data_IF_118771356613
#
_entry.id   IF_118771356613
#
_cell.length_a   1.000
_cell.length_b   1.000
_cell.length_c   1.000
_cell.angle_alpha   90.00
_cell.angle_beta   90.00
_cell.angle_gamma   90.00
#
_symmetry.space_group_name_H-M   'P 1'
#
loop_
_entity.id
_entity.type
_entity.pdbx_description
1 polymer ?
#
# COMPACT_ATOMS: atom_id res chain seq x y z
N UNK A 1 -35.84 -27.01 -51.01
CA UNK A 1 -35.25 -26.66 -49.59
C UNK A 1 -33.49 -26.74 -49.78
N UNK A 2 -32.57 -25.93 -50.58
CA UNK A 2 -31.57 -26.08 -50.54
C UNK A 2 -31.09 -24.65 -50.82
N UNK A 3 -31.38 -23.69 -50.55
CA UNK A 3 -30.41 -22.04 -50.77
C UNK A 3 -30.42 -21.63 -49.48
N UNK A 4 -31.71 -21.99 -48.21
CA UNK A 4 -30.79 -21.20 -47.09
C UNK A 4 -29.66 -21.59 -46.04
N UNK A 5 -28.72 -23.34 -46.43
CA UNK A 5 -27.70 -23.65 -45.68
C UNK A 5 -26.91 -22.50 -46.34
N UNK A 6 -25.97 -22.25 -47.23
CA UNK A 6 -25.02 -21.67 -47.87
C UNK A 6 -25.16 -20.09 -47.23
N UNK A 7 -25.80 -19.60 -47.02
CA UNK A 7 -26.32 -17.92 -46.75
C UNK A 7 -25.59 -17.61 -45.06
N UNK A 8 -25.95 -19.15 -44.03
CA UNK A 8 -25.56 -19.02 -42.95
C UNK A 8 -23.83 -19.31 -42.89
N UNK A 9 -23.09 -20.07 -43.34
CA UNK A 9 -21.68 -20.82 -43.55
C UNK A 9 -21.04 -19.21 -44.04
N UNK A 10 -21.24 -18.50 -44.54
CA UNK A 10 -20.42 -17.43 -45.59
C UNK A 10 -20.74 -16.75 -44.21
N UNK A 11 -22.03 -16.38 -43.85
CA UNK A 11 -21.86 -15.27 -42.56
C UNK A 11 -21.10 -15.16 -41.45
N UNK A 12 -21.01 -16.56 -40.95
CA UNK A 12 -20.05 -17.29 -40.21
C UNK A 12 -18.86 -16.95 -40.14
N UNK A 13 -18.26 -17.23 -41.24
CA UNK A 13 -16.90 -17.00 -41.97
C UNK A 13 -16.67 -16.06 -42.29
N UNK A 14 -17.16 -15.06 -42.61
CA UNK A 14 -17.11 -13.68 -42.32
C UNK A 14 -16.93 -12.92 -40.78
N UNK A 15 -17.79 -13.66 -40.12
CA UNK A 15 -17.84 -13.08 -38.50
C UNK A 15 -16.18 -13.32 -38.07
N UNK A 16 -15.98 -14.56 -38.09
CA UNK A 16 -14.69 -15.16 -37.97
C UNK A 16 -13.03 -14.54 -38.15
N UNK A 17 -13.49 -14.23 -39.36
CA UNK A 17 -12.27 -13.16 -40.27
C UNK A 17 -12.58 -12.00 -39.75
N UNK A 18 -13.67 -11.63 -38.80
CA UNK A 18 -13.68 -9.87 -38.61
C UNK A 18 -13.22 -9.94 -37.56
N UNK A 19 -13.53 -11.13 -36.63
CA UNK A 19 -12.34 -11.09 -35.10
C UNK A 19 -10.88 -11.72 -34.62
N UNK A 20 -10.67 -12.26 -35.55
CA UNK A 20 -9.70 -12.42 -35.74
C UNK A 20 -8.52 -11.23 -36.30
N UNK A 21 -8.99 -10.42 -37.61
CA UNK A 21 -8.38 -9.24 -38.24
C UNK A 21 -8.06 -8.20 -37.04
N UNK A 22 -9.22 -8.07 -35.84
CA UNK A 22 -9.48 -7.07 -34.80
C UNK A 22 -8.39 -7.43 -33.78
N UNK A 23 -8.03 -8.41 -33.59
CA UNK A 23 -7.08 -8.90 -32.59
C UNK A 23 -5.66 -8.70 -33.14
N UNK A 24 -5.41 -8.76 -34.56
CA UNK A 24 -4.05 -8.53 -34.72
C UNK A 24 -4.13 -7.09 -34.77
N UNK A 25 -4.74 -6.19 -35.58
CA UNK A 25 -4.58 -5.04 -35.25
C UNK A 25 -4.26 -4.41 -34.17
N UNK A 26 -5.03 -4.62 -32.47
CA UNK A 26 -4.99 -4.42 -31.52
C UNK A 26 -3.31 -5.02 -31.29
N UNK A 27 -2.67 -5.53 -31.64
CA UNK A 27 -1.33 -6.43 -30.90
C UNK A 27 -0.47 -6.13 -31.43
N UNK A 28 -0.42 -5.18 -32.68
CA UNK A 28 0.13 -4.34 -33.74
C UNK A 28 0.53 -2.89 -33.17
N UNK A 29 -0.54 -2.53 -32.53
CA UNK A 29 -0.66 -0.87 -32.05
C UNK A 29 0.62 -0.86 -30.35
N UNK A 30 0.09 -1.60 -29.63
CA UNK A 30 0.95 -0.84 -28.33
C UNK A 30 2.19 -1.36 -28.79
N UNK A 31 2.69 -1.93 -28.96
CA UNK A 31 4.09 -2.23 -29.72
C UNK A 31 5.02 -1.21 -30.16
N UNK A 32 4.50 -0.56 -31.15
CA UNK A 32 4.50 0.59 -31.75
C UNK A 32 4.57 1.79 -31.14
N UNK A 33 3.47 2.18 -30.10
CA UNK A 33 3.20 2.64 -29.05
C UNK A 33 4.69 2.49 -28.32
N UNK A 34 4.67 1.36 -27.37
CA UNK A 34 5.94 1.81 -26.57
C UNK A 34 7.33 1.94 -27.34
N UNK A 35 7.42 1.44 -28.66
CA UNK A 35 8.91 1.68 -29.17
C UNK A 35 9.06 3.66 -29.07
N UNK A 36 7.66 4.02 -29.70
CA UNK A 36 7.83 5.67 -29.71
C UNK A 36 7.85 6.04 -28.60
N UNK A 37 7.44 5.28 -27.36
CA UNK A 37 7.49 5.76 -25.97
C UNK A 37 8.88 5.72 -25.79
N UNK A 38 9.28 4.57 -25.74
CA UNK A 38 11.18 4.40 -25.47
C UNK A 38 12.00 4.81 -26.22
N UNK A 39 11.87 5.38 -27.36
CA UNK A 39 12.93 6.19 -28.22
C UNK A 39 12.48 7.96 -27.53
N UNK A 40 11.23 8.26 -27.14
CA UNK A 40 11.09 9.98 -26.79
C UNK A 40 11.55 9.78 -25.39
N UNK A 41 11.57 8.14 -24.77
CA UNK A 41 12.44 8.68 -22.74
C UNK A 41 13.70 8.40 -23.08
N UNK A 42 14.40 7.38 -24.51
CA UNK A 42 16.04 7.98 -24.27
C UNK A 42 16.04 9.12 -24.80
N UNK A 43 15.58 10.15 -25.76
CA UNK A 43 15.65 11.43 -26.29
C UNK A 43 15.48 12.29 -24.73
N UNK A 44 14.95 12.08 -23.57
CA UNK A 44 14.63 13.12 -22.19
C UNK A 44 15.59 12.73 -21.77
N UNK A 45 16.44 11.19 -21.80
CA UNK A 45 17.66 11.11 -20.98
C UNK A 45 17.64 11.10 -19.31
N UNK A 46 16.69 11.39 -18.87
CA UNK A 46 16.36 10.74 -17.26
C UNK A 46 14.87 10.96 -16.58
N UNK A 47 14.51 10.12 -16.20
CA UNK A 47 13.25 9.69 -15.00
C UNK A 47 13.44 10.28 -13.68
N UNK A 48 12.54 11.35 -12.94
CA UNK A 48 12.61 12.25 -11.30
C UNK A 48 12.07 11.39 -11.05
N UNK A 49 11.95 10.22 -9.68
CA UNK A 49 11.83 9.64 -9.07
C UNK A 49 11.54 9.98 -8.07
N UNK A 50 10.36 10.59 -6.47
CA UNK A 50 10.39 10.36 -5.48
C UNK A 50 10.07 9.38 -4.79
N UNK A 51 10.55 8.77 -4.27
CA UNK A 51 10.30 7.49 -3.52
C UNK A 51 10.81 7.04 -1.76
N UNK A 52 10.03 6.37 -1.16
CA UNK A 52 9.89 5.97 -0.15
C UNK A 52 10.44 4.70 0.31
N UNK A 53 11.33 4.22 0.94
CA UNK A 53 12.14 2.87 0.91
C UNK A 53 12.23 1.78 -0.10
N UNK A 54 12.24 1.88 -0.97
CA UNK A 54 12.17 0.87 -2.60
C UNK A 54 13.39 1.31 -3.50
N UNK A 55 13.94 2.81 -2.66
CA UNK A 55 15.35 3.32 -3.63
C UNK A 55 16.47 2.18 -4.39
N UNK A 56 16.51 0.83 -3.58
CA UNK A 56 17.28 -0.13 -4.07
C UNK A 56 16.34 -1.07 -5.77
N UNK A 57 15.32 -0.87 -5.95
CA UNK A 57 14.55 -0.84 -6.73
C UNK A 57 15.18 -0.59 -8.19
N UNK A 58 15.47 1.18 -7.76
CA UNK A 58 15.96 2.05 -9.08
C UNK A 58 16.96 1.19 -9.73
N UNK A 59 18.18 0.53 -9.28
CA UNK A 59 18.83 -0.36 -9.58
C UNK A 59 18.63 -1.30 -10.83
N UNK A 60 17.42 -2.19 -10.69
CA UNK A 60 17.01 -2.93 -11.48
C UNK A 60 16.53 -1.91 -12.50
N UNK A 61 15.95 -1.03 -12.63
CA UNK A 61 15.79 -0.30 -13.97
C UNK A 61 16.79 0.22 -14.23
N UNK A 62 17.57 0.78 -13.82
CA UNK A 62 18.74 1.27 -14.24
C UNK A 62 19.33 0.33 -15.23
N UNK A 63 20.08 -0.92 -14.43
CA UNK A 63 19.98 -2.17 -15.14
C UNK A 63 19.51 -2.69 -16.31
N UNK A 64 17.81 -2.36 -16.59
CA UNK A 64 17.21 -2.18 -17.99
C UNK A 64 17.48 -1.73 -19.17
N UNK A 65 17.29 0.03 -18.29
CA UNK A 65 17.34 0.87 -19.05
C UNK A 65 18.50 1.90 -19.09
N UNK A 66 19.59 1.49 -19.33
CA UNK A 66 20.75 2.18 -19.20
C UNK A 66 21.20 3.75 -20.22
N UNK A 67 19.75 3.80 -20.78
CA UNK A 67 20.20 5.33 -21.33
C UNK A 67 19.02 5.51 -20.84
N UNK A 68 18.06 5.65 -19.74
CA UNK A 68 17.41 6.51 -18.96
C UNK A 68 17.95 6.87 -17.31
N UNK A 69 18.75 7.86 -17.02
CA UNK A 69 19.39 8.10 -16.22
C UNK A 69 17.89 8.39 -15.15
N UNK A 70 18.11 7.69 -14.11
CA UNK A 70 17.18 8.20 -12.84
C UNK A 70 17.99 9.06 -11.63
N UNK A 71 17.23 9.83 -11.58
CA UNK A 71 17.04 11.15 -10.64
C UNK A 71 15.95 11.06 -9.12
N UNK A 72 16.58 10.37 -8.62
CA UNK A 72 15.80 10.12 -7.04
C UNK A 72 15.85 10.99 -6.03
N UNK A 73 14.57 11.04 -5.46
CA UNK A 73 14.53 12.01 -4.14
C UNK A 73 14.23 10.97 -3.12
N UNK A 74 15.09 10.40 -1.88
CA UNK A 74 14.21 9.73 -0.85
C UNK A 74 13.79 10.73 0.29
N UNK A 75 12.95 9.49 1.04
CA UNK A 75 12.38 10.46 2.04
C UNK A 75 11.01 9.46 2.32
N UNK A 76 10.52 10.44 3.56
CA UNK A 76 9.22 9.68 3.55
C UNK A 76 7.91 10.20 3.15
N UNK A 77 6.82 9.83 2.70
CA UNK A 77 5.57 9.92 2.32
C UNK A 77 5.28 11.48 2.40
N UNK A 78 5.37 11.75 3.64
CA UNK A 78 4.93 13.12 3.93
C UNK A 78 5.71 14.39 3.56
N UNK A 79 7.21 14.05 3.82
CA UNK A 79 8.17 14.79 3.56
C UNK A 79 8.27 15.30 1.84
N UNK A 80 8.37 14.37 1.08
CA UNK A 80 8.55 14.05 -0.43
C UNK A 80 7.01 15.09 -0.75
N UNK A 81 5.66 14.13 -0.46
CA UNK A 81 4.61 15.04 -0.92
C UNK A 81 4.39 16.83 -0.51
N UNK A 82 4.68 17.11 0.93
CA UNK A 82 5.23 18.47 0.86
C UNK A 82 6.31 19.34 0.25
N UNK A 83 7.25 18.17 -0.06
CA UNK A 83 8.34 19.09 -1.23
C UNK A 83 7.69 19.10 -2.19
N UNK A 84 6.76 18.20 -2.95
CA UNK A 84 6.10 18.81 -4.27
C UNK A 84 5.49 19.63 -3.93
N UNK A 85 4.38 20.35 -3.10
CA UNK A 85 3.80 21.39 -3.12
C UNK A 85 4.16 22.34 -2.86
N UNK A 86 5.32 22.18 -2.18
CA UNK A 86 6.23 23.54 -2.15
C UNK A 86 7.32 24.31 -3.80
N UNK A 87 7.66 22.92 -4.04
CA UNK A 87 7.74 23.09 -5.23
C UNK A 87 6.81 23.80 -6.54
N UNK A 88 6.04 23.08 -6.59
CA UNK A 88 4.72 23.57 -7.09
C UNK A 88 4.16 25.13 -7.20
N UNK A 89 4.26 25.56 -5.93
CA UNK A 89 3.91 27.28 -5.25
C UNK A 89 5.28 27.93 -5.97
N UNK A 90 6.67 27.54 -6.24
CA UNK A 90 7.57 28.11 -6.49
C UNK A 90 7.48 28.13 -8.01
N UNK A 91 6.05 27.46 -8.79
CA UNK A 91 6.29 27.09 -10.31
C UNK A 91 7.41 26.20 -10.56
N UNK A 92 7.89 25.28 -9.96
CA UNK A 92 8.74 24.27 -9.99
C UNK A 92 8.55 22.65 -10.50
N UNK A 93 8.75 22.54 -11.61
CA UNK A 93 8.14 20.96 -12.22
C UNK A 93 9.30 20.30 -12.05
N UNK A 94 9.39 19.36 -11.12
CA UNK A 94 11.13 18.42 -11.01
C UNK A 94 10.40 17.30 -11.04
N UNK A 95 9.68 16.91 -10.48
CA UNK A 95 9.25 15.29 -10.50
C UNK A 95 8.46 14.55 -11.23
N UNK A 96 8.73 13.53 -11.79
CA UNK A 96 7.77 13.04 -12.60
C UNK A 96 6.82 11.84 -12.06
N UNK A 97 7.53 10.91 -11.41
CA UNK A 97 6.93 9.99 -10.35
C UNK A 97 6.94 9.96 -8.99
N UNK A 98 5.73 9.87 -8.20
CA UNK A 98 5.55 9.48 -6.60
C UNK A 98 5.64 7.77 -6.47
N UNK A 99 6.44 7.54 -5.92
CA UNK A 99 6.27 6.52 -5.38
C UNK A 99 6.17 6.00 -3.70
N UNK A 100 5.33 5.90 -2.80
CA UNK A 100 5.31 6.25 -1.35
C UNK A 100 3.98 5.72 -1.07
N UNK A 101 3.68 5.75 0.46
CA UNK A 101 2.50 5.19 0.74
C UNK A 101 1.49 6.40 -0.31
N UNK A 102 0.05 5.57 0.54
CA UNK A 102 -1.36 6.33 -0.52
C UNK A 102 -1.52 7.78 -0.08
N UNK A 103 -1.40 6.90 1.67
CA UNK A 103 -2.25 7.98 2.23
C UNK A 103 -1.29 9.36 2.21
N UNK A 104 -0.50 9.43 2.33
CA UNK A 104 0.50 11.12 1.59
C UNK A 104 -0.03 11.12 0.28
N UNK A 105 -0.04 10.16 -0.92
CA UNK A 105 -0.31 10.34 -1.96
C UNK A 105 -1.94 10.85 -1.97
N UNK A 106 -2.88 10.23 -1.45
CA UNK A 106 -4.31 10.87 -1.45
C UNK A 106 -4.59 12.14 -0.17
N UNK A 107 -3.62 12.38 0.86
CA UNK A 107 -4.16 13.82 1.64
C UNK A 107 -3.05 14.93 1.05
N UNK A 108 -2.05 14.51 0.41
CA UNK A 108 -1.09 15.88 -0.14
C UNK A 108 -1.51 16.26 -1.57
N UNK A 109 -1.13 15.08 -2.38
CA UNK A 109 -0.82 15.24 -3.96
C UNK A 109 -2.17 15.40 -4.04
N UNK A 110 -2.96 14.17 -3.75
CA UNK A 110 -4.55 14.32 -4.49
C UNK A 110 -5.43 15.49 -4.19
N UNK A 111 -5.35 15.20 -3.09
CA UNK A 111 -6.07 16.34 -2.58
C UNK A 111 -5.62 18.46 -2.83
N UNK A 112 -3.78 18.14 -3.43
CA UNK A 112 -3.49 19.12 -3.88
C UNK A 112 -3.59 19.32 -5.37
N UNK A 113 -4.49 18.26 -6.21
CA UNK A 113 -4.37 18.68 -7.62
C UNK A 113 -2.89 18.56 -8.21
N UNK A 114 -1.98 17.71 -8.25
CA UNK A 114 -0.81 17.69 -8.35
C UNK A 114 -0.57 16.28 -9.16
N UNK A 115 -1.61 15.37 -9.21
CA UNK A 115 -1.57 14.18 -10.21
C UNK A 115 -2.39 14.06 -11.27
N UNK A 116 -1.48 13.64 -12.27
CA UNK A 116 -2.37 12.78 -13.63
C UNK A 116 -2.95 11.59 -13.24
N UNK A 117 -3.70 11.17 -14.03
CA UNK A 117 -4.69 10.15 -14.44
C UNK A 117 -3.47 8.78 -14.55
N UNK A 118 -3.36 7.48 -14.31
CA UNK A 118 -2.34 6.50 -14.42
C UNK A 118 -2.83 6.04 -15.77
N UNK A 119 -3.83 5.35 -16.05
CA UNK A 119 -4.41 4.57 -17.00
C UNK A 119 -3.90 5.02 -18.50
N UNK A 120 -3.54 6.01 -18.66
CA UNK A 120 -3.10 6.70 -20.67
C UNK A 120 -1.34 6.65 -20.31
N UNK A 121 -0.77 6.13 -19.19
CA UNK A 121 0.54 5.93 -19.10
C UNK A 121 0.58 4.26 -19.04
N UNK A 122 -0.15 3.40 -19.21
CA UNK A 122 -0.15 2.13 -19.36
C UNK A 122 -0.01 1.73 -20.54
N UNK A 123 0.94 0.91 -21.38
CA UNK A 123 1.06 0.58 -22.59
C UNK A 123 1.09 -0.86 -22.79
N UNK A 124 1.63 -1.57 -22.20
CA UNK A 124 2.45 -2.93 -21.70
C UNK A 124 1.09 -4.03 -21.58
N UNK A 125 0.25 -4.94 -22.78
CA UNK A 125 -0.46 -5.43 -22.54
C UNK A 125 -0.43 -6.57 -20.88
N UNK A 126 0.63 -6.85 -20.62
CA UNK A 126 0.50 -7.46 -19.39
C UNK A 126 0.36 -6.51 -17.85
N UNK A 127 1.28 -4.95 -18.18
CA UNK A 127 -0.01 -4.11 -17.02
C UNK A 127 -1.54 -3.71 -17.54
N UNK A 128 -1.87 -3.21 -18.57
CA UNK A 128 -3.32 -3.31 -18.89
C UNK A 128 -4.01 -5.14 -18.25
N UNK A 129 -3.43 -5.56 -18.46
CA UNK A 129 -4.17 -7.05 -17.74
C UNK A 129 -4.71 -6.88 -16.27
N UNK A 130 -6.26 -6.42 -16.10
CA UNK A 130 -6.34 -6.77 -14.69
C UNK A 130 -6.22 -8.10 -14.10
N UNK A 131 -6.34 -9.52 -15.27
CA UNK A 131 -6.40 -10.76 -14.39
C UNK A 131 -5.09 -11.02 -13.72
N UNK A 132 -3.87 -10.39 -14.03
CA UNK A 132 -2.76 -10.19 -13.13
C UNK A 132 -2.72 -9.79 -11.90
N UNK A 133 -3.85 -9.24 -11.56
CA UNK A 133 -3.75 -8.39 -10.41
C UNK A 133 -5.06 -9.28 -8.77
N UNK A 134 -4.36 -9.15 -7.76
CA UNK A 134 -4.91 -9.27 -7.07
C UNK A 134 -6.35 -8.75 -6.96
N UNK A 135 -7.26 -9.29 -6.78
CA UNK A 135 -9.13 -9.44 -7.01
C UNK A 135 -9.50 -9.08 -8.18
N UNK A 136 -8.36 -9.57 -9.47
CA UNK A 136 -8.84 -9.83 -10.71
C UNK A 136 -9.08 -8.02 -11.52
N UNK A 137 -8.63 -7.11 -10.49
CA UNK A 137 -8.65 -5.73 -11.02
C UNK A 137 -7.30 -4.74 -10.74
N UNK A 138 -7.57 -3.80 -11.03
CA UNK A 138 -6.27 -2.67 -10.88
C UNK A 138 -7.09 -2.02 -10.13
N UNK A 139 -6.14 -2.22 -8.37
CA UNK A 139 -6.14 -1.41 -7.54
C UNK A 139 -5.84 -0.09 -7.22
N UNK A 140 -6.57 0.92 -7.59
CA UNK A 140 -6.62 2.44 -7.20
C UNK A 140 -6.93 2.88 -5.76
N UNK A 141 -6.39 3.32 -4.89
CA UNK A 141 -6.47 3.83 -3.61
C UNK A 141 -7.65 5.16 -4.07
N UNK A 142 -7.40 5.85 -4.83
CA UNK A 142 -7.87 7.15 -5.00
C UNK A 142 -9.91 6.90 -5.42
N UNK A 143 -10.43 8.09 -4.78
CA UNK A 143 -12.26 8.57 -5.25
C UNK A 143 -12.39 7.45 -6.32
N UNK A 144 -11.66 8.32 -7.56
CA UNK A 144 -11.92 8.25 -8.93
C UNK A 144 -11.49 7.10 -9.67
N UNK A 145 -10.85 6.52 -9.14
CA UNK A 145 -9.59 5.15 -9.23
C UNK A 145 -8.91 5.15 -10.49
N UNK A 146 -8.13 6.43 -10.55
CA UNK A 146 -7.45 6.79 -11.59
C UNK A 146 -6.02 7.42 -11.22
N UNK A 147 -5.85 7.62 -10.52
CA UNK A 147 -4.25 8.63 -9.56
C UNK A 147 -3.35 8.03 -8.96
N UNK A 148 -4.01 6.99 -8.55
CA UNK A 148 -3.07 5.97 -7.36
C UNK A 148 -2.97 4.84 -7.10
N UNK A 149 -2.38 4.30 -8.03
CA UNK A 149 -1.81 2.55 -8.21
C UNK A 149 -1.37 1.92 -6.46
N UNK A 150 -1.82 1.15 -6.42
CA UNK A 150 -1.75 0.59 -4.99
C UNK A 150 -1.27 -0.82 -5.56
N UNK A 151 0.17 -1.16 -5.23
CA UNK A 151 1.08 -2.12 -6.50
C UNK A 151 1.30 -3.32 -5.31
N UNK A 152 1.33 -3.63 -3.57
CA UNK A 152 1.93 -4.05 -2.95
C UNK A 152 0.39 -4.64 -1.94
N UNK A 153 0.53 -5.73 -1.49
CA UNK A 153 -0.35 -6.19 -0.55
C UNK A 153 0.24 -7.54 0.46
N UNK A 154 0.76 -6.03 1.35
CA UNK A 154 1.03 -7.04 2.84
C UNK A 154 0.23 -6.91 3.64
N UNK A 155 0.05 -8.52 4.14
CA UNK A 155 -0.77 -8.69 5.60
C UNK A 155 0.02 -7.75 6.32
N UNK A 156 -1.01 -6.98 7.21
CA UNK A 156 -0.59 -6.58 8.51
C UNK A 156 -1.37 -7.46 9.58
N UNK A 157 -0.77 -7.35 10.27
CA UNK A 157 -1.02 -7.78 12.29
C UNK A 157 -1.59 -6.62 12.99
N UNK A 158 -2.69 -5.30 12.07
CA UNK A 158 -2.90 -4.37 12.48
C UNK A 158 -1.60 -3.53 13.82
N UNK A 159 -0.52 -3.72 14.03
CA UNK A 159 0.69 -3.56 14.75
C UNK A 159 -0.14 -4.19 16.29
N UNK A 160 -0.67 -4.77 16.17
CA UNK A 160 -0.89 -5.69 17.68
C UNK A 160 0.51 -6.67 17.94
N UNK A 161 0.64 -6.08 19.43
CA UNK A 161 2.06 -6.87 19.42
C UNK A 161 1.77 -7.40 21.32
N UNK A 162 1.64 -8.57 22.16
CA UNK A 162 2.04 -8.96 23.11
C UNK A 162 3.24 -9.46 23.79
N UNK A 163 3.36 -9.37 25.27
CA UNK A 163 4.09 -10.18 25.88
C UNK A 163 3.81 -11.86 25.97
N UNK A 164 4.47 -12.47 25.41
CA UNK A 164 3.91 -13.84 25.65
C UNK A 164 4.28 -14.58 26.74
N UNK A 165 4.76 -13.88 28.18
CA UNK A 165 4.54 -14.37 29.63
C UNK A 165 3.59 -13.82 30.08
N UNK A 166 2.89 -12.54 29.52
CA UNK A 166 1.74 -12.61 30.06
C UNK A 166 0.18 -12.35 29.34
N UNK A 167 0.42 -12.71 27.93
CA UNK A 167 -0.53 -12.87 27.73
C UNK A 167 -0.60 -14.30 26.45
N UNK A 168 -2.04 -15.09 26.68
CA UNK A 168 -2.01 -15.85 25.72
C UNK A 168 -2.67 -15.12 24.30
N UNK A 169 -2.00 -15.56 23.18
CA UNK A 169 -3.06 -15.14 21.95
C UNK A 169 -3.67 -16.21 21.81
N UNK A 170 -3.92 -17.05 21.98
CA UNK A 170 -5.76 -17.58 22.38
C UNK A 170 -6.69 -16.97 22.99
N UNK A 171 -6.42 -16.40 23.71
CA UNK A 171 -7.59 -15.51 25.02
C UNK A 171 -8.40 -14.73 23.91
N UNK A 172 -7.45 -14.33 22.57
CA UNK A 172 -8.32 -12.98 21.73
C UNK A 172 -8.80 -13.80 20.28
N UNK A 173 -9.84 -13.71 19.96
CA UNK A 173 -11.11 -14.02 18.74
C UNK A 173 -11.82 -12.74 18.43
N UNK A 174 -11.40 -11.90 18.87
CA UNK A 174 -12.07 -10.58 18.78
C UNK A 174 -11.17 -9.55 19.18
N UNK A 175 -11.43 -8.21 18.07
CA UNK A 175 -10.65 -6.83 18.51
C UNK A 175 -11.38 -6.66 20.08
N UNK A 176 -12.53 -6.86 20.04
CA UNK A 176 -13.13 -6.02 21.67
C UNK A 176 -12.61 -7.38 22.77
N UNK A 177 -12.43 -7.90 22.37
CA UNK A 177 -11.37 -8.57 23.62
C UNK A 177 -10.42 -7.90 24.51
N UNK A 178 -9.67 -7.16 23.14
CA UNK A 178 -8.78 -6.26 24.23
C UNK A 178 -9.20 -4.82 25.19
N UNK A 179 -10.79 -5.03 25.09
CA UNK A 179 -11.20 -3.88 25.82
C UNK A 179 -11.84 -5.15 27.31
N UNK A 180 -11.51 -6.23 27.23
CA UNK A 180 -11.50 -6.95 28.97
C UNK A 180 -10.92 -6.36 29.61
N UNK A 181 -11.56 -5.99 30.76
CA UNK A 181 -10.87 -5.64 32.15
C UNK A 181 -9.53 -5.80 32.95
N UNK A 182 -9.25 -6.93 32.77
CA UNK A 182 -8.14 -7.42 33.16
C UNK A 182 -6.85 -6.75 32.31
N UNK A 183 -6.64 -5.99 30.91
CA UNK A 183 -6.07 -5.34 30.59
C UNK A 183 -5.97 -4.00 31.16
N UNK A 184 -6.54 -3.14 31.72
CA UNK A 184 -6.87 -2.27 31.96
C UNK A 184 -5.47 -1.84 33.06
N UNK A 185 -4.93 -0.95 31.92
CA UNK A 185 -3.78 -0.34 32.85
C UNK A 185 -2.26 -0.86 32.06
N UNK A 186 -2.47 -2.09 31.85
CA UNK A 186 -1.28 -3.09 30.85
C UNK A 186 -1.20 -2.93 29.36
N UNK A 187 -1.72 -1.55 28.85
CA UNK A 187 -1.63 -2.02 27.52
C UNK A 187 -0.73 -0.28 27.55
N UNK A 188 0.20 -0.49 26.71
CA UNK A 188 1.11 0.64 25.98
C UNK A 188 0.50 0.67 24.29
N UNK A 189 0.50 2.17 24.00
CA UNK A 189 0.10 2.18 22.57
C UNK A 189 0.82 3.53 21.77
N UNK A 190 1.17 3.13 21.06
CA UNK A 190 1.69 4.92 20.19
C UNK A 190 0.74 5.64 20.63
N UNK A 191 1.43 7.20 20.73
CA UNK A 191 0.16 8.17 21.13
C UNK A 191 -0.56 8.38 19.31
N UNK A 192 -1.99 8.13 19.75
CA UNK A 192 -3.07 7.90 18.56
C UNK A 192 -3.16 9.10 17.18
N UNK A 193 -2.23 10.27 17.77
CA UNK A 193 -2.98 11.13 17.08
C UNK A 193 -1.13 11.11 15.83
N UNK A 194 -0.36 10.20 16.27
CA UNK A 194 0.72 10.21 15.65
C UNK A 194 0.26 9.84 14.04
N UNK A 195 0.50 9.87 12.71
CA UNK A 195 0.96 9.00 11.52
C UNK A 195 0.85 7.49 11.70
N UNK A 196 2.41 7.40 12.08
CA UNK A 196 3.09 6.38 12.48
C UNK A 196 2.28 4.95 13.15
N UNK A 197 0.67 5.36 13.30
CA UNK A 197 -0.65 4.59 13.81
C UNK A 197 -1.55 4.91 12.77
N UNK A 198 -1.34 5.64 11.83
CA UNK A 198 -2.57 5.87 10.98
C UNK A 198 -3.35 4.40 10.67
N UNK A 199 -2.93 3.77 9.79
CA UNK A 199 -3.41 2.79 9.07
C UNK A 199 -4.17 1.24 10.19
N UNK A 200 -3.61 1.72 11.57
CA UNK A 200 -4.01 0.60 12.31
C UNK A 200 -5.49 1.50 12.75
N UNK A 201 -5.51 3.06 13.30
CA UNK A 201 -6.51 3.78 13.41
C UNK A 201 -7.38 4.02 11.95
N UNK A 202 -6.76 3.68 11.52
CA UNK A 202 -7.66 3.74 9.61
C UNK A 202 -8.94 2.25 9.71
N UNK A 203 -8.06 1.22 9.82
CA UNK A 203 -8.68 0.17 10.01
C UNK A 203 -9.51 -0.33 11.38
N UNK A 204 -9.16 0.12 12.49
CA UNK A 204 -10.55 0.47 13.66
C UNK A 204 -11.95 1.17 13.15
N UNK A 205 -11.36 2.72 12.93
CA UNK A 205 -12.51 3.79 12.76
C UNK A 205 -13.10 3.09 11.25
N UNK A 206 -12.85 2.84 10.37
CA UNK A 206 -13.71 1.80 9.09
C UNK A 206 -14.03 1.12 8.87
N UNK A 207 -13.25 0.04 10.09
CA UNK A 207 -13.91 -1.64 10.02
C UNK A 207 -15.82 -1.56 10.14
N UNK A 208 -16.45 -2.47 9.80
CA UNK A 208 -17.92 -2.16 10.09
C UNK A 208 -18.19 -2.72 11.49
N UNK A 209 -17.57 -3.59 11.51
CA UNK A 209 -17.79 -4.64 13.55
C UNK A 209 -16.87 -3.73 14.39
N UNK A 210 -16.03 -2.88 14.19
CA UNK A 210 -15.58 -1.77 15.42
C UNK A 210 -15.51 -0.57 15.50
N UNK A 211 -15.36 0.21 14.26
CA UNK A 211 -16.16 1.38 14.31
C UNK A 211 -15.01 2.24 15.64
N UNK A 212 -16.02 3.96 15.31
CA UNK A 212 -15.51 4.85 16.11
C UNK A 212 -15.51 4.78 17.80
N UNK A 213 -16.83 3.53 17.72
CA UNK A 213 -17.43 3.44 19.44
C UNK A 213 -15.92 2.46 20.15
N UNK A 214 -15.67 1.61 19.69
CA UNK A 214 -14.56 1.24 20.14
C UNK A 214 -13.27 1.63 20.39
N UNK A 215 -13.02 2.79 19.35
CA UNK A 215 -11.81 3.62 19.50
C UNK A 215 -11.95 4.30 20.77
N UNK A 216 -12.90 5.05 20.94
CA UNK A 216 -13.60 5.74 22.31
C UNK A 216 -13.44 5.07 23.40
N UNK A 217 -13.27 3.67 23.71
CA UNK A 217 -13.43 2.47 24.50
C UNK A 217 -12.05 2.28 24.68
N UNK A 218 -11.20 2.07 23.62
CA UNK A 218 -9.89 1.36 23.88
C UNK A 218 -9.13 2.87 24.22
N UNK A 219 -8.81 3.38 23.61
CA UNK A 219 -7.95 4.64 23.75
C UNK A 219 -8.45 5.40 24.86
N UNK A 220 -9.63 5.97 25.36
CA UNK A 220 -10.13 6.43 26.20
C UNK A 220 -10.19 5.74 27.34
N UNK A 221 -10.81 4.46 27.64
CA UNK A 221 -11.47 3.63 28.89
C UNK A 221 -10.56 2.56 29.36
N UNK A 222 -9.47 2.32 28.54
CA UNK A 222 -8.46 1.15 29.31
C UNK A 222 -7.13 1.77 29.74
N UNK A 223 -6.97 2.76 30.36
CA UNK A 223 -5.80 3.30 30.84
C UNK A 223 -4.84 2.90 30.77
N UNK A 224 -4.32 3.23 29.18
CA UNK A 224 -3.02 2.92 28.76
C UNK A 224 -2.33 3.84 28.61
N UNK A 225 -0.91 3.99 29.18
CA UNK A 225 0.21 4.47 28.54
C UNK A 225 0.57 4.42 26.87
N UNK A 226 1.12 5.52 26.94
CA UNK A 226 1.75 6.16 25.39
C UNK A 226 2.84 6.50 25.23
N UNK A 227 3.48 6.35 24.01
CA UNK A 227 5.17 6.68 23.80
C UNK A 227 4.82 7.40 22.67
N UNK A 228 6.17 7.65 22.54
CA UNK A 228 5.84 8.36 20.52
C UNK A 228 7.18 8.16 20.05
N UNK A 229 7.82 6.78 20.67
CA UNK A 229 9.21 5.68 20.14
C UNK A 229 8.54 4.39 20.25
N UNK A 230 8.64 4.11 18.98
CA UNK A 230 9.08 2.59 18.86
C UNK A 230 9.08 1.32 19.83
N UNK A 231 10.77 1.90 19.65
CA UNK A 231 11.84 0.96 20.28
C UNK A 231 11.49 1.12 21.81
N UNK A 232 11.33 2.33 22.46
CA UNK A 232 10.81 2.36 23.89
C UNK A 232 9.63 1.16 24.16
N UNK A 233 8.61 1.29 23.28
CA UNK A 233 7.24 0.57 23.67
C UNK A 233 7.70 -1.23 23.63
N UNK A 234 8.38 -1.77 22.75
CA UNK A 234 9.42 -3.06 22.72
C UNK A 234 10.04 -3.33 23.73
N UNK A 235 10.95 -2.37 24.34
CA UNK A 235 11.89 -2.33 25.52
C UNK A 235 10.68 -2.39 26.89
N UNK A 236 9.71 -1.76 26.83
CA UNK A 236 8.77 -2.00 27.74
C UNK A 236 8.42 -3.46 27.67
N UNK A 237 8.01 -3.78 26.53
CA UNK A 237 7.17 -5.07 26.81
C UNK A 237 7.84 -6.43 27.03
N UNK A 238 9.05 -6.01 26.47
CA UNK A 238 10.20 -7.48 26.60
C UNK A 238 10.61 -7.32 28.42
N UNK A 239 10.33 -6.29 29.11
CA UNK A 239 10.50 -5.85 30.22
C UNK A 239 9.54 -6.70 31.10
N UNK A 240 7.82 -6.79 30.73
CA UNK A 240 6.79 -7.12 31.10
C UNK A 240 6.36 -5.97 31.81
N UNK A 241 6.44 -4.62 31.62
CA UNK A 241 6.00 -3.78 32.11
C UNK A 241 4.49 -3.83 31.48
N UNK A 242 4.28 -4.46 30.79
CA UNK A 242 2.69 -4.06 29.49
C UNK A 242 2.54 -5.66 28.68
N UNK A 243 1.37 -5.75 28.71
CA UNK A 243 0.94 -7.22 28.19
C UNK A 243 0.43 -7.29 27.02
N UNK A 244 0.37 -5.81 26.34
CA UNK A 244 0.14 -5.58 25.34
C UNK A 244 0.70 -4.30 24.54
N UNK A 245 1.02 -4.13 23.09
CA UNK A 245 1.20 -2.77 22.47
C UNK A 245 0.18 -2.54 21.00
N UNK A 246 -0.04 -1.48 20.69
CA UNK A 246 -0.56 -1.13 19.05
C UNK A 246 0.54 -0.09 18.97
N UNK A 247 0.75 -0.74 18.21
CA UNK A 247 1.97 0.39 16.97
C UNK A 247 3.33 -0.12 17.61
N UNK A 248 3.72 -1.13 18.11
CA UNK A 248 5.03 -1.59 18.23
C UNK A 248 5.37 -2.22 16.37
N UNK A 249 6.21 -1.77 16.39
CA UNK A 249 6.80 -2.29 14.79
C UNK A 249 8.30 -3.48 14.65
N UNK A 250 8.65 -3.57 16.21
CA UNK A 250 9.84 -4.18 16.28
C UNK A 250 9.67 -5.71 16.78
N UNK A 251 8.47 -6.36 17.25
CA UNK A 251 8.14 -7.36 17.83
C UNK A 251 8.58 -8.33 17.02
N UNK A 252 8.46 -8.75 15.76
CA UNK A 252 9.00 -10.10 15.14
C UNK A 252 10.67 -9.78 15.02
N UNK A 253 11.65 -9.02 15.36
CA UNK A 253 12.59 -8.71 15.59
C UNK A 253 13.42 -8.91 17.31
N UNK A 254 12.27 -8.41 18.39
CA UNK A 254 12.58 -8.63 19.09
C UNK A 254 12.42 -10.38 19.77
N UNK A 255 11.59 -11.07 18.62
CA UNK A 255 10.96 -12.15 18.89
C UNK A 255 12.24 -13.07 18.52
N UNK A 256 12.88 -12.77 17.39
CA UNK A 256 14.39 -13.21 16.84
C UNK A 256 15.37 -12.64 17.54
N UNK A 257 15.13 -12.18 18.84
CA UNK A 257 16.35 -11.86 19.49
C UNK A 257 16.07 -12.78 21.12
N UNK A 258 15.09 -13.62 21.38
CA UNK A 258 14.65 -14.13 22.02
C UNK A 258 13.81 -13.50 23.35
N UNK A 259 13.75 -12.36 22.95
CA UNK A 259 12.61 -11.70 23.91
C UNK A 259 11.22 -12.41 24.03
N UNK A 260 10.37 -12.15 24.66
CA UNK A 260 9.01 -12.52 25.14
C UNK A 260 8.26 -11.57 24.60
N UNK A 261 8.61 -10.78 23.44
CA UNK A 261 7.22 -10.26 22.50
C UNK A 261 6.94 -11.01 21.45
N UNK A 262 5.71 -10.62 20.78
CA UNK A 262 5.58 -11.62 19.50
C UNK A 262 4.48 -10.56 19.51
N UNK A 263 3.53 -10.91 17.70
CA UNK A 263 2.59 -10.20 16.93
C UNK A 263 1.64 -10.95 17.00
N UNK A 264 0.53 -10.25 17.57
CA UNK A 264 -1.01 -11.03 17.43
C UNK A 264 -1.54 -11.17 16.41
N UNK A 265 -1.78 -12.55 15.54
CA UNK A 265 -2.22 -12.60 14.65
C UNK A 265 -3.85 -12.50 14.38
N UNK A 266 -4.20 -11.30 14.14
CA UNK A 266 -5.37 -11.17 13.65
C UNK A 266 -6.74 -11.58 13.17
N UNK A 267 -5.80 -12.01 11.93
CA UNK A 267 -6.15 -12.47 10.88
C UNK A 267 -7.22 -13.86 10.84
N UNK A 268 -6.74 -14.74 12.15
CA UNK A 268 -7.86 -15.79 12.92
C UNK A 268 -9.13 -14.72 13.66
N UNK A 269 -9.19 -13.93 13.82
CA UNK A 269 -10.46 -12.99 14.88
C UNK A 269 -11.50 -12.81 13.92
N UNK A 270 -12.38 -12.65 14.85
CA UNK A 270 -13.84 -12.30 14.13
C UNK A 270 -14.45 -10.98 12.96
N UNK A 271 -13.36 -10.18 12.91
CA UNK A 271 -12.79 -9.31 11.80
C UNK A 271 -12.18 -9.26 11.02
N UNK A 272 -11.44 -10.56 11.70
CA UNK A 272 -10.07 -10.69 10.32
C UNK A 272 -8.84 -9.88 10.65
N UNK A 273 -7.63 -9.81 9.70
CA UNK A 273 -6.95 -8.64 9.58
C UNK A 273 -7.04 -8.00 8.48
N UNK A 274 -5.97 -6.94 8.18
CA UNK A 274 -5.77 -6.37 7.31
C UNK A 274 -4.83 -6.13 6.47
N UNK A 275 -5.07 -6.31 5.46
CA UNK A 275 -3.84 -5.87 3.98
C UNK A 275 -3.55 -4.53 3.72
N UNK A 276 -2.33 -3.88 3.32
CA UNK A 276 -2.50 -2.63 3.00
C UNK A 276 -1.19 -2.73 1.77
N UNK A 277 -1.51 -1.63 1.07
CA UNK A 277 -0.40 -1.45 -0.06
C UNK A 277 1.16 -1.00 0.61
N UNK A 278 1.11 -0.28 1.85
CA UNK A 278 2.61 -0.12 2.91
C UNK A 278 3.15 1.49 2.09
N UNK A 279 4.20 0.73 1.67
CA UNK A 279 5.13 2.29 1.28
C UNK A 279 4.75 2.32 -0.92
N UNK A 280 4.13 0.86 -0.77
CA UNK A 280 4.03 0.67 -2.21
C UNK A 280 3.00 1.33 -3.31
N UNK A 281 2.67 2.62 -3.87
CA UNK A 281 1.64 3.25 -3.99
C UNK A 281 2.51 4.24 -5.31
N UNK A 282 1.75 4.04 -6.16
CA UNK A 282 2.57 4.85 -7.58
C UNK A 282 1.53 5.93 -7.64
N UNK A 283 2.11 6.89 -8.46
CA UNK A 283 1.13 8.11 -9.03
C UNK A 283 2.49 9.30 -10.31
N UNK A 284 1.40 9.37 -11.10
CA UNK A 284 2.40 10.82 -12.17
C UNK A 284 1.97 11.43 -11.92
N UNK A 285 3.08 12.36 -11.62
CA UNK A 285 3.03 13.83 -11.44
C UNK A 285 2.45 14.65 -12.57
N UNK A 286 1.45 15.80 -12.92
CA UNK A 286 1.36 16.04 -13.84
C UNK A 286 2.18 17.45 -13.91
N UNK A 287 2.44 17.73 -15.11
CA UNK A 287 3.60 18.90 -16.00
C UNK A 287 5.40 18.56 -15.58
N UNK A 288 5.01 17.02 -15.14
CA UNK A 288 6.58 16.51 -14.48
C UNK A 288 7.69 16.41 -16.67
N UNK A 289 8.90 17.09 -16.14
CA UNK A 289 9.33 17.13 -17.47
C UNK A 289 9.83 15.66 -18.73
N UNK A 290 9.64 14.78 -17.80
CA UNK A 290 10.10 13.33 -18.72
C UNK A 290 8.76 12.69 -18.39
N UNK A 291 7.98 13.13 -18.90
CA UNK A 291 7.26 12.49 -19.50
C UNK A 291 6.68 10.98 -20.05
N UNK A 292 7.47 10.69 -21.15
CA UNK A 292 8.10 9.41 -22.37
C UNK A 292 8.53 8.81 -20.84
N UNK A 293 9.57 8.88 -20.30
CA UNK A 293 10.42 8.34 -19.68
C UNK A 293 9.71 7.84 -18.17
N UNK A 294 8.79 8.68 -17.83
CA UNK A 294 7.61 8.27 -16.70
C UNK A 294 7.09 6.87 -17.03
N UNK A 295 6.65 7.23 -18.32
CA UNK A 295 5.74 6.12 -19.05
C UNK A 295 6.63 4.69 -18.87
N UNK A 296 7.53 4.77 -19.26
CA UNK A 296 8.63 3.31 -19.53
C UNK A 296 8.86 3.22 -18.08
N UNK A 297 8.77 4.22 -16.87
CA UNK A 297 9.44 3.65 -15.28
C UNK A 297 7.94 2.73 -15.03
N UNK A 298 6.51 3.15 -15.24
CA UNK A 298 5.56 2.99 -15.06
C UNK A 298 5.12 1.61 -15.50
N UNK A 299 5.31 1.38 -16.71
CA UNK A 299 5.44 0.61 -16.93
C UNK A 299 6.49 -1.03 -16.80
N UNK A 300 7.36 -0.46 -16.65
CA UNK A 300 8.54 -1.47 -16.09
C UNK A 300 8.15 -2.33 -14.37
N UNK A 301 8.02 -0.82 -13.73
CA UNK A 301 7.78 -1.26 -12.66
C UNK A 301 6.84 -1.55 -12.07
N UNK A 302 5.12 -1.76 -13.04
CA UNK A 302 3.81 -2.78 -12.77
C UNK A 302 4.19 -4.02 -13.90
N UNK A 303 5.30 -4.38 -14.33
CA UNK A 303 5.04 -5.24 -15.62
C UNK A 303 5.94 -6.29 -14.28
N UNK A 304 5.33 -7.42 -14.78
CA UNK A 304 6.16 -9.02 -13.84
C UNK A 304 7.95 -8.89 -13.72
N UNK A 305 8.58 -8.48 -14.17
CA UNK A 305 9.87 -8.16 -13.78
C UNK A 305 10.07 -7.28 -12.95
N UNK A 306 9.18 -5.99 -12.79
CA UNK A 306 9.73 -5.40 -12.04
C UNK A 306 8.95 -5.40 -10.72
N UNK A 307 7.96 -6.29 -10.96
CA UNK A 307 6.74 -6.60 -9.66
C UNK A 307 7.88 -7.88 -8.96
N UNK A 308 8.75 -8.70 -9.60
CA UNK A 308 9.72 -9.78 -9.65
C UNK A 308 10.69 -9.21 -8.50
N UNK A 309 11.57 -7.88 -9.25
CA UNK A 309 12.11 -6.94 -8.69
C UNK A 309 12.48 -6.77 -7.66
N UNK A 310 10.87 -6.07 -7.23
CA UNK A 310 10.45 -5.23 -6.22
C UNK A 310 10.12 -6.71 -5.06
N UNK A 311 9.90 -7.88 -5.45
CA UNK A 311 9.83 -8.85 -4.04
C UNK A 311 10.98 -9.30 -3.47
N UNK A 312 12.08 -8.92 -4.46
CA UNK A 312 13.58 -9.48 -4.09
C UNK A 312 14.50 -8.27 -3.38
N UNK A 313 13.51 -7.59 -2.93
CA UNK A 313 14.19 -6.80 -1.37
C UNK A 313 14.03 -7.00 -0.55
N UNK A 314 14.55 -8.14 0.16
CA UNK A 314 13.95 -9.07 1.20
C UNK A 314 14.58 -7.99 2.56
N UNK A 315 15.78 -7.38 2.15
CA UNK A 315 17.01 -6.78 3.47
C UNK A 315 16.16 -5.71 4.44
N UNK A 316 14.30 -5.06 3.52
CA UNK A 316 13.65 -4.40 3.89
C UNK A 316 13.15 -4.83 5.66
N UNK A 317 13.00 -3.92 6.29
CA UNK A 317 12.28 -4.39 8.05
C UNK A 317 10.37 -4.81 7.33
N UNK A 318 10.13 -4.41 6.33
CA UNK A 318 8.77 -4.85 6.14
C UNK A 318 8.70 -4.85 4.60
N UNK A 319 9.20 -6.10 3.87
CA UNK A 319 9.52 -6.87 2.96
C UNK A 319 8.40 -7.05 2.18
N UNK A 320 8.23 -6.78 0.58
CA UNK A 320 7.17 -6.07 -0.03
C UNK A 320 7.06 -7.27 -0.55
N UNK A 321 5.17 -7.24 -0.53
CA UNK A 321 4.74 -8.53 -1.31
C UNK A 321 3.49 -7.70 -2.52
N UNK A 322 3.99 -8.16 -3.63
CA UNK A 322 3.49 -7.57 -4.55
C UNK A 322 1.91 -7.97 -5.14
N UNK A 323 0.73 -7.28 -5.66
CA UNK A 323 -0.53 -7.39 -5.76
C UNK A 323 -0.68 -8.28 -6.82
N UNK A 324 0.49 -8.36 -7.57
CA UNK A 324 0.36 -9.48 -8.86
C UNK A 324 0.12 -10.81 -8.67
N UNK A 325 -1.08 -11.13 -9.16
CA UNK A 325 -0.80 -13.33 -8.72
C UNK A 325 0.29 -14.60 -9.72
N UNK A 326 0.44 -13.28 -10.59
CA UNK A 326 0.92 -14.42 -11.60
C UNK A 326 2.70 -14.33 -11.60
N UNK A 327 2.90 -14.13 -10.41
CA UNK A 327 4.60 -13.98 -9.80
C UNK A 327 4.31 -14.92 -8.87
N UNK A 328 5.63 -15.78 -8.63
CA UNK A 328 5.64 -16.85 -7.12
C UNK A 328 6.01 -15.75 -5.93
N UNK A 329 5.83 -16.44 -4.86
CA UNK A 329 5.63 -15.76 -3.83
C UNK A 329 6.91 -15.69 -2.58
N UNK A 330 8.04 -17.19 -2.86
CA UNK A 330 8.79 -17.83 -2.27
C UNK A 330 9.49 -16.48 -1.79
N UNK A 331 10.12 -15.45 -2.26
CA UNK A 331 10.80 -14.08 -1.65
C UNK A 331 10.09 -13.64 -0.55
N UNK A 332 8.89 -13.34 -0.12
CA UNK A 332 8.03 -13.16 0.76
C UNK A 332 7.65 -13.92 1.90
N UNK A 333 8.09 -13.05 2.84
CA UNK A 333 7.76 -13.59 4.29
C UNK A 333 7.09 -14.50 4.31
N UNK A 334 6.24 -15.49 5.42
CA UNK A 334 4.93 -15.88 5.29
C UNK A 334 4.02 -14.87 6.21
N UNK A 335 4.49 -14.08 6.91
CA UNK A 335 4.01 -13.17 7.92
C UNK A 335 3.20 -11.93 6.92
N UNK A 336 4.28 -11.96 5.71
CA UNK A 336 3.41 -10.57 5.08
C UNK A 336 2.15 -11.13 3.71
N UNK A 337 2.69 -12.40 3.96
CA UNK A 337 1.60 -13.05 2.93
C UNK A 337 0.04 -13.24 3.30
N UNK A 338 -0.50 -12.92 2.20
CA UNK A 338 -2.11 -13.43 2.80
C UNK A 338 -2.30 -14.94 2.27
N UNK A 339 -2.27 -15.05 4.16
CA UNK A 339 -2.54 -16.74 4.17
C UNK A 339 -4.28 -17.17 3.62
N UNK A 340 -4.28 -17.98 3.17
CA UNK A 340 -5.75 -18.95 2.59
C UNK A 340 -6.56 -19.26 3.48
N UNK A 341 -7.73 -19.03 3.42
CA UNK A 341 -8.88 -19.25 4.38
C UNK A 341 -8.88 -18.43 5.43
N UNK A 342 -8.12 -17.32 5.45
CA UNK A 342 -8.25 -16.09 6.27
C UNK A 342 -8.85 -14.95 5.98
N UNK A 343 -9.28 -14.33 6.78
CA UNK A 343 -10.08 -13.11 6.07
C UNK A 343 -9.29 -11.83 6.23
N UNK A 344 -9.25 -10.76 5.42
CA UNK A 344 -8.43 -9.68 5.12
C UNK A 344 -9.13 -8.14 4.96
N UNK A 345 -8.74 -7.35 5.25
CA UNK A 345 -9.52 -6.11 4.91
C UNK A 345 -8.64 -5.45 3.94
N UNK A 346 -8.71 -5.02 2.80
CA UNK A 346 -7.75 -3.76 2.46
C UNK A 346 -7.74 -2.58 3.18
N UNK A 347 -7.41 -2.28 3.71
CA UNK A 347 -7.06 -0.69 4.68
C UNK A 347 -6.64 0.65 3.09
N UNK A 348 -6.34 0.35 1.67
CA UNK A 348 -6.28 1.11 0.87
C UNK A 348 -7.10 1.04 0.19
N UNK A 349 -8.06 1.10 0.60
CA UNK A 349 -9.81 1.22 -0.32
C UNK A 349 -9.59 2.90 -0.30
N UNK A 350 -10.15 3.27 -1.12
CA UNK A 350 -10.42 4.80 -1.65
C UNK A 350 -11.11 4.94 -0.58
N UNK A 351 -12.52 4.39 0.34
CA UNK A 351 -13.32 5.24 0.82
C UNK A 351 -12.58 5.12 2.40
N UNK A 352 -11.40 4.22 2.35
CA UNK A 352 -10.93 4.65 4.08
C UNK A 352 -9.53 5.71 4.16
N UNK A 353 -9.43 6.31 2.92
CA UNK A 353 -8.56 7.41 2.57
C UNK A 353 -8.42 8.22 3.64
N UNK A 354 -9.44 8.93 3.93
CA UNK A 354 -9.47 10.17 4.40
C UNK A 354 -9.33 10.03 5.72
N UNK A 355 -8.43 10.49 6.03
CA UNK A 355 -7.60 10.42 8.07
C UNK A 355 -8.26 11.29 8.93
N UNK A 356 -8.56 12.37 8.10
CA UNK A 356 -9.06 13.97 8.97
C UNK A 356 -10.54 13.70 10.34
N UNK A 357 -11.06 12.33 9.80
CA UNK A 357 -12.06 12.04 11.15
C UNK A 357 -11.59 11.85 12.17
N UNK A 358 -10.39 10.35 11.99
CA UNK A 358 -9.83 9.47 12.69
C UNK A 358 -8.72 10.93 13.27
N UNK A 359 -8.29 11.48 12.81
CA UNK A 359 -7.09 12.47 13.86
C UNK A 359 -8.10 13.39 15.23
N UNK A 360 -9.34 13.66 14.47
CA UNK A 360 -9.79 14.87 15.32
C UNK A 360 -10.79 13.87 16.81
N UNK A 361 -11.01 12.59 15.97
CA UNK A 361 -11.39 11.85 16.83
C UNK A 361 -10.19 11.33 18.32
N UNK A 362 -9.06 11.14 17.41
CA UNK A 362 -7.56 10.75 18.53
C UNK A 362 -7.61 12.20 19.20
N UNK A 363 -7.64 13.36 18.97
CA UNK A 363 -7.40 14.30 19.28
C UNK A 363 -8.41 15.05 20.52
N UNK A 364 -9.91 14.39 20.23
CA UNK A 364 -10.63 14.83 21.77
C UNK A 364 -10.73 13.71 22.48
N UNK A 365 -9.83 12.43 22.29
CA UNK A 365 -10.15 11.42 23.32
C UNK A 365 -8.61 11.92 23.75
N UNK A 366 -7.50 12.21 23.21
CA UNK A 366 -6.76 12.56 24.13
C UNK A 366 -6.78 13.88 25.10
N UNK A 367 -7.84 15.13 24.37
CA UNK A 367 -8.05 16.31 25.36
C UNK A 367 -8.71 15.65 26.60
N UNK A 368 -9.72 14.74 26.28
CA UNK A 368 -10.75 14.29 27.69
C UNK A 368 -10.21 13.40 28.38
N UNK A 369 -8.47 12.69 28.17
CA UNK A 369 -7.70 12.04 29.46
C UNK A 369 -6.91 12.69 29.89
N UNK A 370 -6.70 14.52 29.32
CA UNK A 370 -5.29 15.09 29.87
C UNK A 370 -6.67 15.87 30.93
N UNK A 371 -7.96 16.40 30.61
CA UNK A 371 -8.87 17.11 31.50
C UNK A 371 -9.05 16.14 32.83
N UNK A 372 -8.66 14.87 32.75
CA UNK A 372 -9.16 13.95 34.00
C UNK A 372 -8.29 13.90 34.77
N UNK A 373 -6.86 14.39 34.70
CA UNK A 373 -5.69 14.47 35.38
C UNK A 373 -5.27 15.61 36.56
N UNK A 374 -6.24 16.45 36.20
CA UNK A 374 -6.58 17.61 36.81
C UNK A 374 -7.30 17.13 38.35
#
# INVERSE_FOLDING_TARGET
MTTGIRSIQTALVLLALFVVNANVVAQSDWKNDWEITLQAAKKEGQVSVYIYRYEALLEAFKKEYPDIKVSAVTGTGAQLGNRILAERRAEKYLVDVFSAGPNSAFNILYKGKTLDPLRPAFILPEVLDESKWHGGKHNFVDPEGKYIFGYLANASSSQLSYNSSLANPKDFKSHWDLLNPKWKGKIVSLDPRLTGLGQTMQFFYYHPEIGPEFIKKFFGGMKMSFSREFRQMTDWMAQGKFAFSVGCKDADRAKHQGLPVDSLDNSLWKEGGSFSTGGGSLSLLNRGPHSNAAKVFINWLLSRRGQMAMQKLADLDDPPNSRRIDIPKDDVPPENRLAEGRRYLDVGRPEWQDLTPIFQLAKEIMAAREGRKE
#
